data_IF_889523395799
#
_entry.id   IF_889523395799
#
_cell.length_a   1.000
_cell.length_b   1.000
_cell.length_c   1.000
_cell.angle_alpha   90.00
_cell.angle_beta   90.00
_cell.angle_gamma   90.00
#
_symmetry.space_group_name_H-M   'P 1'
#
loop_
_entity.id
_entity.type
_entity.pdbx_description
1 polymer ?
#
# COMPACT_ATOMS: atom_id res chain seq x y z
N UNK A 1 45.84 2.28 65.79
CA UNK A 1 45.62 2.40 64.61
C UNK A 1 44.22 1.02 64.35
N UNK A 2 43.25 1.40 64.59
CA UNK A 2 42.12 1.01 64.33
C UNK A 2 41.34 0.68 63.21
N UNK A 3 41.50 -0.93 63.05
CA UNK A 3 40.58 -1.59 62.05
C UNK A 3 39.50 -1.44 61.95
N UNK A 4 38.27 -0.91 61.31
CA UNK A 4 36.97 -0.29 60.75
C UNK A 4 36.65 -1.74 60.05
N UNK A 5 36.58 -2.58 60.79
CA UNK A 5 35.48 -3.77 59.98
C UNK A 5 34.03 -3.14 59.22
N UNK A 6 33.92 -3.34 58.12
CA UNK A 6 32.64 -2.89 57.53
C UNK A 6 32.00 -4.21 57.37
N UNK A 7 30.60 -4.21 58.09
CA UNK A 7 29.61 -5.23 58.02
C UNK A 7 29.08 -5.16 56.79
N UNK A 8 29.13 -6.05 56.11
CA UNK A 8 28.14 -5.81 54.67
C UNK A 8 27.06 -6.65 55.12
N UNK A 9 26.15 -6.28 54.90
CA UNK A 9 24.84 -6.30 55.79
C UNK A 9 24.32 -7.06 54.36
N UNK A 10 24.34 -8.76 54.55
CA UNK A 10 23.68 -9.72 53.34
C UNK A 10 22.41 -9.55 53.39
N UNK A 11 21.35 -8.94 52.91
CA UNK A 11 20.18 -8.97 53.21
C UNK A 11 19.73 -10.23 51.95
N UNK A 12 19.66 -11.37 52.95
CA UNK A 12 19.20 -12.92 52.39
C UNK A 12 17.87 -12.27 52.14
N UNK A 13 17.60 -12.01 50.70
CA UNK A 13 15.65 -11.90 50.87
C UNK A 13 15.27 -13.61 50.35
N UNK A 14 15.01 -14.05 51.37
CA UNK A 14 14.51 -15.36 51.01
C UNK A 14 13.40 -15.27 50.39
N UNK A 15 13.30 -15.25 48.87
CA UNK A 15 11.79 -15.43 48.16
C UNK A 15 11.47 -16.42 48.42
N UNK A 16 10.42 -16.62 48.95
CA UNK A 16 9.03 -17.74 49.57
C UNK A 16 8.87 -17.75 47.81
N UNK A 17 9.06 -18.81 46.75
CA UNK A 17 8.34 -19.32 45.95
C UNK A 17 7.33 -20.06 45.86
N UNK A 18 6.04 -19.18 46.24
CA UNK A 18 4.60 -19.65 46.16
C UNK A 18 3.98 -18.64 45.67
N UNK A 19 3.47 -19.24 44.25
CA UNK A 19 2.45 -18.44 43.39
C UNK A 19 3.28 -17.51 42.28
N UNK A 20 2.26 -17.95 41.51
CA UNK A 20 2.19 -16.45 40.42
C UNK A 20 1.34 -15.47 41.05
N UNK A 21 1.65 -14.25 41.30
CA UNK A 21 0.81 -13.20 42.70
C UNK A 21 1.64 -12.15 41.48
N UNK A 22 1.27 -11.00 40.82
CA UNK A 22 1.78 -9.74 41.08
C UNK A 22 2.08 -8.88 42.09
N UNK A 23 3.04 -8.45 42.49
CA UNK A 23 3.13 -7.56 43.78
C UNK A 23 2.13 -6.81 43.66
N UNK A 24 1.61 -6.75 45.12
CA UNK A 24 0.13 -5.45 45.48
C UNK A 24 0.83 -4.44 45.97
N UNK A 25 0.03 -3.37 45.76
CA UNK A 25 0.20 -2.21 46.49
C UNK A 25 -0.48 -2.09 47.70
N UNK A 26 -0.36 -0.92 49.03
CA UNK A 26 -1.01 -1.07 50.23
C UNK A 26 -2.74 -0.90 49.86
N UNK A 27 -3.03 -0.48 48.46
CA UNK A 27 -4.45 -1.17 49.20
C UNK A 27 -4.89 -2.47 48.16
N UNK A 28 -4.37 -3.19 47.95
CA UNK A 28 -4.24 -4.71 47.76
C UNK A 28 -4.55 -4.98 45.72
N UNK A 29 -4.41 -3.58 45.29
CA UNK A 29 -4.46 -3.64 44.02
C UNK A 29 -3.13 -3.96 43.09
N UNK A 30 -3.11 -4.84 42.00
CA UNK A 30 -1.81 -5.46 41.11
C UNK A 30 -0.66 -4.13 41.06
N UNK A 31 0.14 -4.45 41.28
CA UNK A 31 0.95 -3.13 41.00
C UNK A 31 2.26 -3.57 39.84
N UNK A 32 2.75 -2.39 38.88
CA UNK A 32 3.25 -2.90 38.12
C UNK A 32 5.07 -2.14 38.37
N UNK A 33 4.53 -1.36 39.27
CA UNK A 33 5.96 -0.55 40.05
C UNK A 33 5.76 0.00 41.39
N UNK A 34 6.73 -0.75 42.37
CA UNK A 34 5.87 -0.25 44.14
C UNK A 34 7.64 0.77 44.62
N UNK A 35 7.24 1.90 45.11
CA UNK A 35 8.47 2.55 45.86
C UNK A 35 8.41 1.59 47.41
N UNK A 36 9.39 2.72 48.17
CA UNK A 36 9.79 1.99 49.35
C UNK A 36 9.17 2.06 50.03
N UNK A 37 7.59 2.85 50.47
CA UNK A 37 6.49 3.29 51.63
C UNK A 37 5.46 2.35 50.73
N UNK A 38 5.45 1.54 50.37
CA UNK A 38 4.51 0.42 49.17
C UNK A 38 3.42 1.69 48.55
N UNK A 39 3.97 3.03 48.22
CA UNK A 39 3.20 3.27 47.10
C UNK A 39 3.58 3.17 45.89
N UNK A 40 2.95 3.26 44.26
CA UNK A 40 3.42 2.68 43.41
C UNK A 40 2.79 2.98 42.36
N UNK A 41 2.40 2.29 41.31
CA UNK A 41 1.36 2.39 40.01
C UNK A 41 1.05 1.17 39.74
N UNK A 42 -0.46 1.10 39.76
CA UNK A 42 -1.00 -0.22 39.75
C UNK A 42 -1.08 -0.43 38.16
N UNK A 43 -1.41 -1.63 37.99
CA UNK A 43 -1.63 -2.37 36.29
C UNK A 43 -2.61 -1.74 35.88
N UNK A 44 -3.69 -1.17 36.45
CA UNK A 44 -4.82 -0.50 36.26
C UNK A 44 -4.59 0.89 35.93
N UNK A 45 -3.88 1.28 36.57
CA UNK A 45 -3.65 2.81 36.67
C UNK A 45 -2.54 2.74 34.70
N UNK A 46 -2.00 1.96 34.91
CA UNK A 46 -0.79 1.95 33.70
C UNK A 46 -2.17 1.55 32.07
N UNK A 47 -2.85 0.35 32.40
CA UNK A 47 -3.72 0.23 31.28
C UNK A 47 -4.80 1.48 31.07
N UNK A 48 -5.43 2.03 31.81
CA UNK A 48 -6.23 3.27 32.03
C UNK A 48 -5.40 3.83 30.77
N UNK A 49 -3.94 4.77 31.14
CA UNK A 49 -3.20 5.10 30.62
C UNK A 49 -2.98 4.78 28.90
N UNK A 50 -2.48 3.58 28.80
CA UNK A 50 -2.72 3.02 27.72
C UNK A 50 -3.65 2.71 26.56
N UNK A 51 -4.88 2.92 27.19
CA UNK A 51 -6.24 2.88 26.68
C UNK A 51 -6.47 4.18 26.05
N UNK A 52 -6.19 4.94 26.72
CA UNK A 52 -6.05 6.24 26.68
C UNK A 52 -5.81 6.75 25.73
N UNK A 53 -4.05 6.37 25.43
CA UNK A 53 -3.51 6.79 24.15
C UNK A 53 -3.36 6.13 23.04
N UNK A 54 -3.51 4.84 23.03
CA UNK A 54 -3.55 3.60 21.92
C UNK A 54 -4.55 2.28 21.66
N UNK A 55 -5.64 3.12 23.01
CA UNK A 55 -6.30 1.40 23.16
C UNK A 55 -7.32 1.74 21.52
N UNK A 56 -7.58 2.44 20.87
CA UNK A 56 -8.71 2.62 19.44
C UNK A 56 -7.70 1.89 18.72
N UNK A 57 -6.35 1.99 18.57
CA UNK A 57 -5.93 1.93 17.44
C UNK A 57 -5.63 -0.06 17.40
N UNK A 58 -4.75 -0.03 18.62
CA UNK A 58 -4.96 -1.78 19.46
C UNK A 58 -6.64 -2.36 19.33
N UNK A 59 -7.01 -2.09 19.68
CA UNK A 59 -8.69 -2.46 19.45
C UNK A 59 -9.27 -2.36 18.32
N UNK A 60 -8.96 -1.87 17.02
CA UNK A 60 -8.95 -2.13 15.86
C UNK A 60 -8.14 -2.70 15.24
N UNK A 61 -7.28 -3.05 15.37
CA UNK A 61 -6.06 -4.16 14.81
C UNK A 61 -6.65 -5.42 15.11
N UNK A 62 -6.65 -5.71 16.46
CA UNK A 62 -7.61 -7.21 17.50
C UNK A 62 -8.56 -7.58 16.65
N UNK A 63 -9.59 -6.22 16.35
CA UNK A 63 -11.30 -6.59 15.54
C UNK A 63 -10.60 -7.18 14.47
N UNK A 64 -10.43 -6.40 13.95
CA UNK A 64 -10.11 -6.78 12.11
C UNK A 64 -9.23 -8.25 12.00
N UNK A 65 -8.12 -8.28 12.97
CA UNK A 65 -7.28 -9.67 13.33
C UNK A 65 -8.69 -10.88 13.26
N UNK A 66 -8.89 -10.66 14.04
CA UNK A 66 -10.22 -11.81 14.47
C UNK A 66 -11.38 -11.84 13.14
N UNK A 67 -11.68 -11.33 12.86
CA UNK A 67 -12.53 -11.31 11.44
C UNK A 67 -12.25 -11.63 10.21
N UNK A 68 -10.60 -11.00 9.98
CA UNK A 68 -10.12 -11.04 8.82
C UNK A 68 -9.82 -12.76 8.56
N UNK A 69 -9.40 -13.11 10.01
CA UNK A 69 -9.31 -14.95 9.98
C UNK A 69 -10.29 -15.49 9.65
N UNK A 70 -11.53 -14.99 10.04
CA UNK A 70 -12.96 -16.40 9.68
C UNK A 70 -13.20 -15.47 7.86
N UNK A 71 -12.45 -14.69 7.48
CA UNK A 71 -12.77 -14.30 5.82
C UNK A 71 -11.93 -15.37 5.00
N UNK A 72 -11.02 -15.36 5.51
CA UNK A 72 -9.53 -15.58 5.27
C UNK A 72 -8.53 -16.73 5.94
N UNK A 73 -8.45 -18.08 5.29
CA UNK A 73 -7.65 -18.77 5.41
C UNK A 73 -6.32 -18.47 5.30
N UNK A 74 -5.65 -19.15 5.97
CA UNK A 74 -3.97 -19.08 5.84
C UNK A 74 -3.87 -19.74 4.38
N UNK A 75 -3.03 -19.25 3.05
CA UNK A 75 -3.28 -19.70 2.19
C UNK A 75 -0.93 -19.81 1.66
N UNK A 76 -0.42 -20.13 0.92
CA UNK A 76 0.97 -19.96 1.06
C UNK A 76 1.04 -18.90 -0.09
N UNK A 77 0.30 -18.45 -0.73
CA UNK A 77 0.56 -17.04 -1.61
C UNK A 77 0.35 -15.93 -0.19
N UNK A 78 -0.45 -15.80 0.68
CA UNK A 78 -0.45 -15.06 1.67
C UNK A 78 0.66 -15.69 2.23
N UNK A 79 1.40 -16.94 2.42
CA UNK A 79 2.73 -16.85 3.38
C UNK A 79 4.13 -15.87 2.79
N UNK A 80 3.80 -16.47 1.51
CA UNK A 80 4.89 -15.96 0.42
C UNK A 80 5.02 -14.55 0.47
N UNK A 81 4.13 -13.87 0.47
CA UNK A 81 3.38 -12.02 0.77
C UNK A 81 4.18 -11.75 1.61
N UNK A 82 4.06 -12.75 2.95
CA UNK A 82 4.58 -11.93 4.18
C UNK A 82 5.96 -12.18 4.55
N UNK A 83 6.29 -13.75 3.93
CA UNK A 83 7.85 -13.72 3.77
C UNK A 83 9.20 -12.49 2.93
N UNK A 84 8.18 -12.04 1.86
CA UNK A 84 8.81 -11.63 1.00
C UNK A 84 9.06 -9.83 1.51
N UNK A 85 7.74 -9.65 2.11
CA UNK A 85 8.16 -8.13 2.33
C UNK A 85 8.50 -7.74 3.65
N UNK A 86 8.39 -9.27 4.49
CA UNK A 86 9.41 -9.25 5.78
C UNK A 86 10.98 -8.95 5.11
N UNK A 87 10.84 -9.94 4.51
CA UNK A 87 12.89 -10.39 4.12
C UNK A 87 13.02 -9.15 3.07
N UNK A 88 12.34 -7.84 2.60
CA UNK A 88 12.39 -6.58 2.08
C UNK A 88 12.86 -5.58 3.46
N UNK A 89 12.08 -5.48 3.84
CA UNK A 89 12.40 -4.79 4.88
C UNK A 89 13.40 -5.03 5.79
N UNK A 90 14.16 -5.98 6.05
CA UNK A 90 14.91 -6.48 6.64
C UNK A 90 16.48 -6.29 5.70
N UNK A 91 16.27 -6.35 4.93
CA UNK A 91 17.22 -5.95 3.44
C UNK A 91 17.51 -4.29 3.51
N UNK A 92 15.99 -3.89 3.46
CA UNK A 92 16.31 -2.69 3.16
C UNK A 92 17.18 -1.55 4.83
N UNK A 93 16.88 -2.52 5.90
CA UNK A 93 17.09 -1.71 6.90
C UNK A 93 18.49 -2.14 7.36
N UNK A 94 18.70 -3.12 6.88
CA UNK A 94 19.99 -3.73 7.67
C UNK A 94 19.97 -3.59 9.10
N UNK A 95 21.28 -3.04 9.90
CA UNK A 95 21.46 -3.19 11.40
C UNK A 95 20.75 -2.11 12.09
N UNK A 96 19.59 -1.29 11.14
CA UNK A 96 18.39 -0.68 12.26
C UNK A 96 17.03 -0.94 12.45
N UNK A 97 17.06 -2.56 11.71
CA UNK A 97 15.97 -3.41 11.36
C UNK A 97 14.96 -3.06 12.66
N UNK A 98 15.46 -3.48 13.76
CA UNK A 98 14.92 -3.59 15.34
C UNK A 98 14.08 -2.00 15.35
N UNK A 99 15.15 -1.26 15.71
CA UNK A 99 14.32 -0.04 15.27
C UNK A 99 13.20 0.88 15.03
N UNK A 100 13.41 0.29 13.90
CA UNK A 100 12.70 1.01 12.67
C UNK A 100 11.34 -0.22 12.59
N UNK A 101 11.58 -1.59 13.11
CA UNK A 101 9.76 -2.18 13.52
C UNK A 101 9.40 -1.40 14.38
N UNK A 102 10.15 -0.64 15.50
CA UNK A 102 8.94 -0.15 16.51
C UNK A 102 9.20 1.01 16.20
N UNK A 103 9.85 1.61 15.24
CA UNK A 103 8.94 3.67 15.13
C UNK A 103 8.26 3.05 13.77
N UNK A 104 8.08 2.69 12.74
CA UNK A 104 7.41 2.75 11.70
C UNK A 104 6.29 1.46 11.80
N UNK A 105 6.15 0.51 12.87
CA UNK A 105 4.91 -0.18 12.78
C UNK A 105 4.60 -0.57 14.53
N UNK A 106 5.37 -0.02 15.43
CA UNK A 106 5.03 -0.25 17.04
C UNK A 106 5.44 -1.24 17.13
N UNK A 107 5.73 -2.10 16.64
CA UNK A 107 6.05 -3.62 17.02
C UNK A 107 7.72 -3.93 17.70
N UNK A 108 8.02 -5.32 18.55
CA UNK A 108 9.10 -5.43 19.11
C UNK A 108 9.58 -6.43 18.47
N UNK A 109 8.66 -7.32 17.75
CA UNK A 109 9.62 -8.89 17.55
C UNK A 109 9.32 -9.16 16.37
N UNK A 110 10.20 -9.67 15.44
CA UNK A 110 9.57 -10.30 13.93
C UNK A 110 8.24 -10.81 13.83
N UNK A 111 7.85 -11.72 14.50
CA UNK A 111 6.66 -12.22 14.55
C UNK A 111 5.42 -11.48 14.83
N UNK A 112 4.96 -10.60 15.33
CA UNK A 112 4.34 -9.28 15.38
C UNK A 112 4.69 -8.50 14.17
N UNK A 113 5.71 -8.13 13.41
CA UNK A 113 6.01 -7.38 11.82
C UNK A 113 5.17 -8.52 11.10
N UNK A 114 5.48 -10.10 11.15
CA UNK A 114 5.33 -10.51 10.12
C UNK A 114 3.43 -10.87 9.95
N UNK A 115 2.71 -10.98 11.96
CA UNK A 115 1.53 -10.78 11.62
C UNK A 115 0.91 -9.32 11.38
N UNK A 116 1.22 -8.41 11.33
CA UNK A 116 1.32 -6.82 11.17
C UNK A 116 1.20 -6.70 9.65
N UNK A 117 1.93 -7.55 8.94
CA UNK A 117 1.95 -7.35 7.20
C UNK A 117 1.21 -9.02 6.82
N UNK A 118 0.63 -9.31 7.52
CA UNK A 118 -0.63 -10.58 7.14
C UNK A 118 -1.96 -9.63 7.33
N UNK A 119 -2.02 -8.97 8.45
CA UNK A 119 -3.22 -7.88 8.68
C UNK A 119 -3.44 -6.98 7.87
N UNK A 120 -2.67 -6.51 7.37
CA UNK A 120 -2.69 -5.63 6.04
C UNK A 120 -2.89 -6.30 4.50
N UNK A 121 -2.52 -7.51 4.53
CA UNK A 121 -2.43 -8.06 3.29
C UNK A 121 -4.01 -8.60 3.38
N UNK A 122 -4.50 -9.26 4.13
CA UNK A 122 -5.89 -9.22 4.51
C UNK A 122 -6.97 -8.26 4.50
N UNK A 123 -6.54 -7.17 5.39
CA UNK A 123 -7.74 -5.41 4.80
C UNK A 123 -7.73 -5.20 3.37
N UNK A 124 -6.24 -5.57 2.61
CA UNK A 124 -6.48 -4.81 1.04
C UNK A 124 -7.21 -6.35 0.29
N UNK A 125 -7.41 -7.23 0.36
CA UNK A 125 -7.80 -8.51 0.05
C UNK A 125 -9.13 -8.19 0.34
N UNK A 126 -10.19 -7.95 1.52
CA UNK A 126 -11.17 -7.54 1.76
C UNK A 126 -11.72 -6.19 1.12
N UNK A 127 -10.71 -5.10 1.28
CA UNK A 127 -11.07 -4.40 0.52
C UNK A 127 -10.75 -4.47 -1.28
N UNK A 128 -10.58 -5.01 -1.91
CA UNK A 128 -10.84 -5.72 -2.75
C UNK A 128 -12.06 -6.15 -3.74
N UNK A 129 -12.32 -7.26 -2.38
CA UNK A 129 -13.44 -7.96 -2.54
C UNK A 129 -14.59 -7.53 -2.24
N UNK A 130 -14.58 -6.38 -1.44
CA UNK A 130 -15.87 -5.52 -0.96
C UNK A 130 -16.04 -4.66 -2.08
N UNK A 131 -15.07 -3.88 -2.97
CA UNK A 131 -15.47 -3.07 -3.66
C UNK A 131 -15.90 -4.33 -5.31
N UNK A 132 -15.32 -5.19 -5.70
CA UNK A 132 -15.95 -6.34 -6.68
C UNK A 132 -17.13 -6.43 -6.31
N UNK A 133 -17.82 -6.65 -5.14
CA UNK A 133 -19.35 -6.77 -4.95
C UNK A 133 -20.12 -5.99 -4.97
N UNK A 134 -19.21 -3.99 -5.07
CA UNK A 134 -20.33 -2.94 -5.26
C UNK A 134 -19.95 -2.94 -6.93
N UNK A 135 -19.75 -3.66 -7.74
CA UNK A 135 -19.99 -3.13 -9.39
C UNK A 135 -21.09 -4.19 -9.40
N UNK A 136 -22.26 -2.79 -10.24
CA UNK A 136 -23.27 -3.40 -10.35
C UNK A 136 -23.51 -4.04 -12.27
N UNK A 137 -24.03 -4.23 -12.92
CA UNK A 137 -24.33 -5.22 -13.86
C UNK A 137 -24.67 -3.77 -15.37
N UNK A 138 -24.82 -2.76 -14.60
CA UNK A 138 -24.76 -1.75 -15.34
C UNK A 138 -23.52 -0.53 -15.66
N UNK A 139 -23.11 -1.06 -14.67
CA UNK A 139 -21.32 -0.14 -14.67
C UNK A 139 -20.66 -1.41 -15.79
N UNK A 140 -20.99 -2.73 -15.28
CA UNK A 140 -20.22 -3.53 -16.41
C UNK A 140 -20.13 -3.54 -17.79
N UNK A 141 -21.51 -3.17 -18.04
CA UNK A 141 -22.40 -3.12 -19.51
C UNK A 141 -21.52 -1.97 -20.16
N UNK A 142 -21.81 -0.44 -18.99
CA UNK A 142 -21.12 0.47 -19.58
C UNK A 142 -19.50 1.02 -20.06
N UNK A 143 -18.97 0.22 -19.45
CA UNK A 143 -17.61 -0.17 -18.97
C UNK A 143 -17.29 -0.98 -20.35
N UNK A 144 -18.09 -1.95 -20.21
CA UNK A 144 -17.53 -2.63 -21.70
C UNK A 144 -18.02 -1.82 -23.22
N UNK A 145 -19.32 -1.08 -23.26
CA UNK A 145 -19.23 -0.53 -24.71
C UNK A 145 -18.57 0.53 -24.56
N UNK A 146 -18.07 1.31 -23.31
CA UNK A 146 -17.34 2.74 -23.72
C UNK A 146 -15.72 2.19 -23.63
N UNK A 147 -15.07 1.58 -23.10
CA UNK A 147 -14.13 1.59 -23.18
C UNK A 147 -13.27 0.34 -23.22
N UNK A 148 -13.88 -1.05 -23.06
CA UNK A 148 -13.16 -2.38 -23.73
C UNK A 148 -12.88 -1.88 -25.30
N UNK A 149 -11.74 -2.37 -25.14
CA UNK A 149 -10.91 -2.86 -26.77
C UNK A 149 -10.14 -4.17 -27.02
N UNK A 150 -9.87 -4.47 -27.73
CA UNK A 150 -8.97 -5.64 -28.04
C UNK A 150 -7.48 -5.39 -27.72
N UNK A 151 -7.00 -6.54 -27.53
CA UNK A 151 -5.11 -6.06 -27.51
C UNK A 151 -4.94 -5.15 -28.58
N UNK A 152 -3.84 -4.74 -27.85
CA UNK A 152 -2.67 -3.57 -28.51
C UNK A 152 -1.90 -4.13 -28.85
N UNK A 153 -1.26 -3.83 -30.03
CA UNK A 153 0.25 -3.85 -30.03
C UNK A 153 0.69 -2.50 -30.75
N UNK A 154 1.85 -1.86 -29.80
CA UNK A 154 2.50 -0.49 -29.91
C UNK A 154 3.65 -0.82 -29.53
N UNK A 155 4.47 0.32 -30.09
CA UNK A 155 5.79 0.76 -30.16
C UNK A 155 5.87 2.10 -29.04
N UNK A 156 6.91 2.64 -28.23
CA UNK A 156 6.66 4.18 -28.11
C UNK A 156 8.15 4.26 -27.75
N UNK A 157 8.54 5.31 -27.90
CA UNK A 157 9.72 6.40 -27.38
C UNK A 157 9.47 6.81 -26.38
N UNK A 158 9.80 6.74 -25.53
CA UNK A 158 10.38 7.75 -23.86
C UNK A 158 10.98 8.74 -23.86
N UNK A 159 11.02 10.23 -23.65
CA UNK A 159 11.50 11.27 -22.89
C UNK A 159 11.66 11.21 -21.87
N UNK A 160 12.49 11.03 -20.88
CA UNK A 160 12.33 11.06 -19.50
C UNK A 160 12.76 12.46 -18.78
N UNK A 161 11.63 12.81 -18.15
CA UNK A 161 12.14 14.16 -17.53
C UNK A 161 13.29 13.97 -16.53
N UNK A 162 14.39 14.64 -16.86
CA UNK A 162 15.81 14.29 -15.65
C UNK A 162 15.38 14.99 -14.20
N UNK A 163 13.69 15.30 -14.13
CA UNK A 163 13.47 16.00 -12.79
C UNK A 163 13.28 14.66 -11.69
N UNK A 164 14.22 15.45 -10.43
CA UNK A 164 14.75 14.59 -9.64
C UNK A 164 13.96 15.42 -7.89
N UNK A 165 13.38 15.09 -6.76
CA UNK A 165 13.12 15.32 -5.84
C UNK A 165 14.12 16.22 -5.07
N UNK A 166 15.02 16.45 -5.24
CA UNK A 166 16.33 17.20 -4.78
C UNK A 166 16.74 18.97 -5.53
N UNK A 167 15.69 18.50 -6.66
CA UNK A 167 15.63 19.89 -7.69
C UNK A 167 14.37 20.90 -7.07
N UNK A 168 14.92 22.30 -6.79
CA UNK A 168 13.68 23.09 -7.39
C UNK A 168 12.50 23.54 -8.13
N UNK A 169 11.88 23.47 -7.56
CA UNK A 169 10.23 23.78 -8.92
C UNK A 169 10.68 24.46 -10.30
N UNK A 170 12.00 25.47 -10.04
CA UNK A 170 11.92 26.01 -11.41
C UNK A 170 13.22 25.09 -11.94
N UNK A 171 13.64 24.55 -12.12
CA UNK A 171 14.93 23.21 -12.26
C UNK A 171 13.90 22.01 -13.08
N UNK A 172 12.65 21.73 -11.67
CA UNK A 172 11.68 20.32 -12.14
C UNK A 172 10.88 20.72 -13.70
N UNK A 173 10.56 22.32 -13.68
CA UNK A 173 9.63 22.88 -14.70
C UNK A 173 10.65 22.60 -15.88
N UNK A 174 12.09 23.51 -16.14
CA UNK A 174 12.27 23.03 -16.93
C UNK A 174 13.12 22.16 -17.39
N UNK A 175 13.43 20.85 -16.64
CA UNK A 175 13.80 19.58 -16.92
C UNK A 175 12.61 19.13 -17.64
N UNK A 176 11.68 19.50 -17.57
CA UNK A 176 10.02 18.62 -17.78
C UNK A 176 9.78 19.98 -19.51
N UNK A 177 10.82 21.03 -20.12
CA UNK A 177 10.35 21.81 -20.67
C UNK A 177 11.59 21.51 -21.70
N UNK A 178 12.41 20.93 -21.10
CA UNK A 178 13.63 20.07 -22.68
C UNK A 178 12.90 18.82 -22.84
N UNK A 179 12.39 18.08 -21.56
CA UNK A 179 11.80 16.52 -22.27
C UNK A 179 10.93 17.16 -23.66
N UNK A 180 10.12 17.62 -23.02
CA UNK A 180 8.79 18.04 -23.94
C UNK A 180 9.24 18.87 -25.53
N UNK A 181 10.14 19.37 -24.95
CA UNK A 181 10.66 19.74 -26.35
C UNK A 181 11.33 18.77 -27.73
N UNK A 182 12.26 17.93 -26.88
CA UNK A 182 12.55 16.98 -27.54
C UNK A 182 11.55 16.03 -28.20
N UNK A 183 10.95 15.85 -27.66
CA UNK A 183 10.22 15.08 -27.77
C UNK A 183 8.90 15.58 -28.91
N UNK A 184 8.32 16.84 -28.94
CA UNK A 184 8.23 17.55 -30.01
C UNK A 184 9.03 17.46 -31.46
N UNK A 185 10.33 17.98 -31.06
CA UNK A 185 11.31 17.41 -32.17
C UNK A 185 11.17 15.80 -33.15
N UNK A 186 11.17 15.20 -31.97
CA UNK A 186 10.99 13.73 -32.47
C UNK A 186 9.82 13.70 -33.57
N UNK A 187 8.45 14.22 -32.85
CA UNK A 187 7.23 13.99 -33.84
C UNK A 187 7.39 14.71 -35.02
N UNK A 188 8.29 15.97 -35.61
CA UNK A 188 8.41 16.56 -36.69
C UNK A 188 9.73 15.83 -37.23
N UNK A 189 10.52 14.69 -36.98
CA UNK A 189 11.57 14.15 -37.52
C UNK A 189 10.19 12.82 -38.23
N UNK A 190 9.67 12.39 -37.63
CA UNK A 190 8.62 11.17 -37.96
C UNK A 190 7.52 11.65 -38.91
N UNK A 191 6.91 13.04 -38.61
CA UNK A 191 6.48 13.74 -39.96
C UNK A 191 7.27 13.69 -41.33
N UNK A 192 8.88 14.33 -41.06
CA UNK A 192 9.72 14.22 -42.74
C UNK A 192 9.80 12.85 -42.76
N UNK A 193 9.57 11.73 -42.13
CA UNK A 193 9.03 10.12 -43.17
C UNK A 193 10.81 9.26 -42.06
N UNK A 194 11.12 10.25 -41.26
CA UNK A 194 11.69 9.67 -40.41
C UNK A 194 11.33 8.18 -39.59
N UNK A 195 11.74 6.41 -39.53
CA UNK A 195 11.21 5.64 -39.28
C UNK A 195 11.53 5.68 -37.56
N UNK A 196 10.33 5.23 -37.15
CA UNK A 196 9.70 5.34 -35.76
C UNK A 196 10.91 4.19 -34.88
N UNK A 197 11.31 3.48 -35.34
CA UNK A 197 12.06 2.11 -34.94
C UNK A 197 13.33 2.74 -34.94
N UNK A 198 14.05 3.59 -35.66
CA UNK A 198 15.35 4.06 -35.76
C UNK A 198 15.55 5.35 -34.82
N UNK A 199 14.29 6.18 -34.55
CA UNK A 199 14.00 7.02 -33.47
C UNK A 199 14.18 6.28 -32.25
N UNK A 200 13.32 5.33 -32.34
CA UNK A 200 13.74 4.60 -31.13
C UNK A 200 14.82 4.42 -30.35
N UNK A 201 15.65 3.62 -31.05
CA UNK A 201 16.59 3.33 -31.07
C UNK A 201 17.82 4.65 -30.50
N UNK A 202 17.49 5.69 -30.91
CA UNK A 202 18.01 6.92 -31.14
C UNK A 202 18.08 7.51 -30.09
N UNK A 203 16.95 7.74 -29.59
CA UNK A 203 16.46 8.67 -28.51
C UNK A 203 15.44 8.16 -27.44
N UNK A 204 14.91 7.03 -27.09
CA UNK A 204 14.08 6.32 -26.27
C UNK A 204 15.00 5.77 -25.24
N UNK A 205 14.48 6.97 -23.52
CA UNK A 205 15.36 6.28 -22.61
C UNK A 205 14.48 5.47 -21.88
N UNK A 206 13.66 4.57 -22.65
CA UNK A 206 12.67 3.39 -21.85
C UNK A 206 14.22 2.00 -22.52
N UNK A 207 15.70 1.97 -21.58
CA UNK A 207 16.16 0.88 -22.29
C UNK A 207 15.87 -0.30 -21.77
N UNK A 208 14.56 -0.86 -21.87
CA UNK A 208 13.98 -2.48 -22.14
C UNK A 208 13.29 -2.54 -23.05
N UNK A 209 13.35 -1.42 -23.80
CA UNK A 209 12.82 -2.14 -25.64
C UNK A 209 13.61 -0.91 -26.47
N UNK A 210 13.97 -0.12 -26.38
CA UNK A 210 15.14 0.87 -26.77
C UNK A 210 15.17 0.67 -28.19
N UNK A 211 16.13 -0.85 -27.76
CA UNK A 211 17.50 -1.59 -29.05
C UNK A 211 16.12 -2.32 -30.11
N UNK A 212 14.73 -3.02 -29.35
CA UNK A 212 14.13 -3.65 -30.43
C UNK A 212 13.24 -2.23 -31.36
N UNK A 213 13.24 -0.86 -30.96
CA UNK A 213 12.41 -0.29 -31.78
C UNK A 213 11.33 0.23 -30.85
N UNK A 214 11.60 0.11 -29.73
CA UNK A 214 10.33 0.99 -28.45
C UNK A 214 9.10 -0.22 -28.23
N UNK A 215 9.01 -1.31 -28.80
CA UNK A 215 8.00 -2.86 -29.18
C UNK A 215 7.47 -2.99 -27.69
N UNK A 216 6.75 -2.71 -27.43
CA UNK A 216 5.68 -2.68 -25.96
C UNK A 216 5.46 -4.50 -25.65
N UNK A 217 4.91 -5.15 -24.82
CA UNK A 217 4.13 -6.49 -24.73
C UNK A 217 2.78 -5.83 -25.13
N UNK A 218 2.07 -7.11 -25.76
CA UNK A 218 0.80 -6.07 -25.93
C UNK A 218 -0.26 -6.25 -24.75
N UNK A 219 -1.01 -4.71 -24.80
CA UNK A 219 -1.73 -4.37 -23.70
C UNK A 219 -3.23 -3.85 -24.15
N UNK A 220 -4.24 -3.76 -23.21
CA UNK A 220 -5.52 -3.56 -23.21
C UNK A 220 -6.22 -2.52 -22.32
N UNK A 221 -7.00 -1.92 -22.45
CA UNK A 221 -7.87 -1.36 -21.39
C UNK A 221 -7.94 -1.42 -19.88
N UNK A 222 -7.83 -3.02 -19.91
CA UNK A 222 -7.47 -3.21 -18.39
C UNK A 222 -5.94 -3.71 -17.64
N UNK A 223 -4.84 -3.41 -18.81
CA UNK A 223 -3.39 -2.79 -18.33
C UNK A 223 -3.22 -2.10 -17.11
N UNK A 224 -2.02 -2.80 -16.41
CA UNK A 224 -1.69 -1.50 -15.65
C UNK A 224 -0.37 -1.03 -16.30
N UNK A 225 -1.07 0.36 -16.97
CA UNK A 225 0.02 1.51 -17.64
C UNK A 225 -0.68 2.66 -16.70
N UNK A 226 0.39 3.44 -17.68
CA UNK A 226 -0.10 5.35 -16.99
C UNK A 226 -1.15 5.94 -17.60
N UNK A 227 -2.39 5.89 -17.31
CA UNK A 227 -3.83 6.70 -17.89
C UNK A 227 -3.57 7.32 -18.92
N UNK A 228 -2.44 8.41 -18.97
CA UNK A 228 -2.59 9.29 -20.09
C UNK A 228 -2.03 8.60 -21.44
N UNK A 229 -1.15 7.20 -20.88
CA UNK A 229 -0.51 6.65 -22.02
C UNK A 229 -1.21 5.73 -22.32
N UNK A 230 -2.14 4.89 -21.48
CA UNK A 230 -3.12 4.18 -22.09
C UNK A 230 -4.18 4.83 -23.04
N UNK A 231 -4.85 5.67 -22.48
CA UNK A 231 -5.93 6.29 -23.25
C UNK A 231 -5.77 6.77 -24.30
N UNK A 232 -4.66 7.50 -24.48
CA UNK A 232 -3.84 7.83 -25.80
C UNK A 232 -3.52 6.73 -26.67
N UNK A 233 -3.20 6.01 -26.26
CA UNK A 233 -2.74 4.18 -27.07
C UNK A 233 -4.25 3.80 -27.66
N UNK A 234 -5.19 3.79 -27.00
CA UNK A 234 -6.37 2.77 -27.14
C UNK A 234 -6.97 4.32 -28.50
N UNK A 235 -7.19 5.48 -28.37
CA UNK A 235 -7.44 6.75 -29.34
C UNK A 235 -6.95 6.55 -30.51
N UNK A 236 -5.42 6.10 -30.63
CA UNK A 236 -5.15 6.04 -31.97
C UNK A 236 -5.67 4.65 -32.93
N UNK A 237 -5.48 5.16 -34.07
CA UNK A 237 -5.51 4.45 -35.57
C UNK A 237 -4.57 3.40 -35.80
N UNK A 238 -5.09 2.58 -36.02
CA UNK A 238 -3.69 1.16 -36.46
C UNK A 238 -3.10 1.99 -37.61
N UNK A 239 -1.25 1.91 -37.81
CA UNK A 239 -0.59 2.51 -38.54
C UNK A 239 -0.32 4.22 -38.31
N UNK A 240 -0.46 4.57 -36.92
CA UNK A 240 -0.24 5.73 -36.81
C UNK A 240 0.23 5.91 -35.53
N UNK A 241 0.91 7.30 -35.32
CA UNK A 241 1.83 7.58 -34.13
C UNK A 241 0.77 9.35 -33.36
N UNK A 242 1.03 9.01 -32.42
CA UNK A 242 0.71 10.22 -31.68
C UNK A 242 1.64 11.52 -32.07
N UNK A 243 0.95 12.24 -32.57
CA UNK A 243 1.14 13.57 -33.15
C UNK A 243 1.61 14.64 -32.35
N UNK A 244 1.41 14.52 -30.72
CA UNK A 244 1.36 15.19 -29.83
C UNK A 244 1.92 14.53 -28.55
N UNK A 245 3.40 14.98 -27.89
CA UNK A 245 3.69 14.34 -26.76
C UNK A 245 2.74 13.91 -25.65
N UNK A 246 2.75 12.34 -25.43
CA UNK A 246 1.70 12.15 -23.83
C UNK A 246 2.23 11.86 -22.62
N UNK A 247 2.20 12.86 -22.30
CA UNK A 247 2.79 13.10 -20.67
C UNK A 247 2.12 11.60 -19.88
N UNK A 248 3.24 11.51 -19.05
CA UNK A 248 3.06 10.04 -18.03
C UNK A 248 3.97 11.01 -16.78
N UNK A 249 4.15 10.00 -15.77
CA UNK A 249 5.02 10.22 -14.11
C UNK A 249 6.78 10.22 -14.68
N UNK A 250 6.98 9.34 -16.04
CA UNK A 250 8.03 8.86 -16.60
C UNK A 250 8.84 10.34 -17.50
N UNK A 251 7.60 10.48 -18.01
CA UNK A 251 8.13 12.08 -18.92
C UNK A 251 7.30 11.98 -20.02
N UNK A 252 7.64 12.00 -21.24
CA UNK A 252 6.95 12.27 -22.69
C UNK A 252 7.09 10.70 -23.38
N UNK A 253 6.28 10.68 -23.67
CA UNK A 253 5.93 9.72 -24.65
C UNK A 253 5.12 9.75 -26.06
N UNK A 254 5.55 8.78 -26.85
CA UNK A 254 5.18 9.09 -28.83
C UNK A 254 5.00 8.05 -28.64
N UNK A 255 3.81 7.43 -28.83
CA UNK A 255 3.29 6.57 -29.02
C UNK A 255 2.84 5.88 -30.51
N UNK A 256 3.36 4.22 -30.89
CA UNK A 256 3.03 4.69 -31.82
C UNK A 256 1.99 2.84 -32.76
N UNK A 257 0.86 3.03 -32.28
CA UNK A 257 0.01 2.08 -32.18
C UNK A 257 0.04 0.95 -33.61
N UNK A 258 0.38 -0.24 -34.05
CA UNK A 258 0.61 -0.97 -34.93
C UNK A 258 -0.48 -1.84 -35.51
N UNK A 259 -0.78 -2.55 -34.27
CA UNK A 259 -2.07 -3.51 -34.25
C UNK A 259 -3.13 -3.02 -33.07
N UNK A 260 -4.42 -3.83 -33.18
CA UNK A 260 -5.91 -3.62 -32.63
C UNK A 260 -5.84 -4.86 -32.80
N UNK A 261 -6.40 -6.17 -31.99
CA UNK A 261 -7.28 -7.07 -32.07
C UNK A 261 -8.63 -6.48 -32.02
N UNK A 262 -9.50 -7.72 -32.52
CA UNK A 262 -11.02 -7.56 -32.42
C UNK A 262 -11.18 -7.14 -30.66
N UNK A 263 -12.43 -6.82 -30.35
CA UNK A 263 -13.38 -6.44 -28.82
C UNK A 263 -13.22 -8.05 -28.55
N UNK A 264 -12.83 -8.29 -27.59
CA UNK A 264 -13.63 -9.64 -26.88
C UNK A 264 -14.78 -9.82 -26.55
N UNK A 265 -15.81 -10.71 -26.26
CA UNK A 265 -16.69 -10.80 -25.92
C UNK A 265 -17.21 -10.47 -24.09
N UNK A 266 -18.12 -10.28 -23.60
CA UNK A 266 -17.70 -9.94 -22.65
C UNK A 266 -18.41 -10.86 -21.80
N UNK A 267 -18.71 -11.96 -21.73
CA UNK A 267 -18.57 -13.27 -21.00
C UNK A 267 -17.38 -13.81 -20.85
N UNK A 268 -16.26 -13.47 -21.79
CA UNK A 268 -14.69 -14.15 -22.04
C UNK A 268 -14.24 -12.87 -20.73
N UNK A 269 -14.49 -12.10 -20.51
CA UNK A 269 -13.41 -10.81 -19.63
C UNK A 269 -14.14 -10.41 -18.94
N UNK A 270 -15.32 -10.68 -18.60
CA UNK A 270 -16.13 -9.88 -17.36
C UNK A 270 -15.91 -9.84 -16.04
N UNK A 271 -14.73 -11.00 -15.17
CA UNK A 271 -14.32 -10.87 -14.61
C UNK A 271 -13.05 -9.61 -14.75
N UNK A 272 -12.21 -9.62 -15.47
CA UNK A 272 -11.40 -8.63 -15.67
C UNK A 272 -12.01 -6.92 -15.60
N UNK A 273 -13.41 -7.32 -16.32
CA UNK A 273 -13.60 -5.87 -16.15
C UNK A 273 -14.15 -5.56 -14.64
N UNK A 274 -15.02 -6.43 -14.16
CA UNK A 274 -15.04 -5.90 -12.57
C UNK A 274 -13.91 -5.99 -11.27
N UNK A 275 -13.29 -6.52 -12.00
CA UNK A 275 -11.58 -6.04 -11.47
C UNK A 275 -11.13 -4.32 -11.56
N UNK A 276 -11.57 -4.32 -13.00
CA UNK A 276 -11.00 -2.99 -13.00
C UNK A 276 -11.70 -1.61 -12.84
N UNK A 277 -13.21 -2.20 -12.67
CA UNK A 277 -14.00 -1.14 -11.84
C UNK A 277 -14.13 -1.31 -10.66
N UNK A 278 -13.88 -2.46 -10.17
CA UNK A 278 -13.34 -2.44 -8.42
C UNK A 278 -12.30 -1.63 -8.12
N UNK A 279 -11.34 -1.42 -8.76
CA UNK A 279 -9.96 -1.04 -8.61
C UNK A 279 -10.45 0.99 -8.90
N UNK A 280 -11.03 0.85 -9.71
CA UNK A 280 -11.12 2.61 -10.00
C UNK A 280 -12.10 2.90 -9.12
N UNK A 281 -12.52 2.58 -7.85
CA UNK A 281 -13.69 2.63 -7.01
C UNK A 281 -12.75 2.57 -5.88
N UNK A 282 -11.66 2.37 -5.68
CA UNK A 282 -11.24 2.05 -4.70
C UNK A 282 -9.93 3.38 -4.90
N UNK A 283 -9.46 3.83 -5.93
CA UNK A 283 -8.37 5.03 -6.21
C UNK A 283 -9.63 6.02 -5.90
N UNK A 284 -10.16 6.14 -6.44
CA UNK A 284 -11.50 7.35 -7.02
C UNK A 284 -12.00 7.59 -5.19
N UNK A 285 -12.03 6.52 -4.40
CA UNK A 285 -12.69 7.23 -2.98
C UNK A 285 -11.23 6.93 -1.71
N UNK A 286 -10.86 7.67 -1.45
CA UNK A 286 -9.52 7.50 0.02
C UNK A 286 -9.72 7.49 0.89
N UNK A 287 -11.35 7.10 1.20
CA UNK A 287 -11.97 6.30 2.32
C UNK A 287 -12.52 5.09 1.88
N UNK A 288 -12.10 4.52 0.84
CA UNK A 288 -13.05 3.37 0.29
C UNK A 288 -12.98 1.92 1.42
N UNK A 289 -11.38 1.86 1.26
CA UNK A 289 -10.77 1.33 2.41
C UNK A 289 -11.35 0.92 3.83
N UNK A 290 -11.49 2.02 4.58
CA UNK A 290 -11.73 2.37 5.75
C UNK A 290 -13.38 2.20 5.74
N UNK A 291 -14.38 2.69 5.15
CA UNK A 291 -15.91 2.47 4.28
C UNK A 291 -15.91 0.39 4.12
N UNK A 292 -14.99 -0.32 3.73
CA UNK A 292 -15.16 -1.68 3.64
C UNK A 292 -14.73 -2.26 4.91
N UNK A 293 -13.70 -2.00 5.76
CA UNK A 293 -13.65 -2.35 6.62
C UNK A 293 -14.66 -2.30 8.22
N UNK A 294 -15.55 -0.80 7.94
CA UNK A 294 -16.53 -0.70 8.70
C UNK A 294 -18.02 -1.48 8.62
N UNK A 295 -17.97 -1.92 6.96
CA UNK A 295 -18.82 -2.78 6.59
C UNK A 295 -18.45 -4.39 6.96
N UNK A 296 -17.49 -4.52 7.30
CA UNK A 296 -16.73 -5.91 7.84
C UNK A 296 -16.99 -5.81 9.13
N UNK A 297 -17.13 -4.87 10.11
CA UNK A 297 -17.52 -4.96 11.70
C UNK A 297 -19.10 -5.16 11.60
N UNK A 298 -19.48 -4.11 10.17
CA UNK A 298 -20.90 -4.45 10.38
C UNK A 298 -21.50 -5.79 10.12
N UNK A 299 -21.20 -6.16 9.13
CA UNK A 299 -21.49 -7.59 8.88
C UNK A 299 -21.33 -8.73 10.25
N UNK A 300 -20.65 -8.36 11.00
CA UNK A 300 -20.55 -9.46 12.29
C UNK A 300 -20.87 -8.34 13.30
N UNK A 301 -22.12 -7.62 13.33
CA UNK A 301 -23.00 -7.36 14.27
C UNK A 301 -22.15 -6.42 15.25
N UNK A 302 -20.76 -6.22 15.10
CA UNK A 302 -19.29 -5.53 15.80
C UNK A 302 -20.55 -4.50 17.07
N UNK A 303 -19.66 -5.59 18.19
CA UNK A 303 -20.39 -4.61 19.50
C UNK A 303 -19.27 -3.82 20.76
N UNK A 304 -18.99 -3.16 20.71
CA UNK A 304 -18.03 -1.94 22.08
C UNK A 304 -18.40 -1.69 23.20
N UNK A 305 -18.16 -2.97 23.84
CA UNK A 305 -19.06 -2.53 25.52
C UNK A 305 -17.77 -1.75 26.09
N UNK A 306 -17.27 -1.29 25.83
CA UNK A 306 -16.42 -0.39 26.85
C UNK A 306 -16.74 1.34 25.93
N UNK A 307 -17.35 2.31 26.64
CA UNK A 307 -18.35 2.86 26.50
C UNK A 307 -16.96 4.25 25.93
N UNK A 308 -15.89 4.34 26.35
CA UNK A 308 -14.90 5.52 25.92
C UNK A 308 -14.24 5.04 25.13
N UNK A 309 -13.61 3.53 24.72
CA UNK A 309 -13.21 2.99 23.55
C UNK A 309 -14.60 3.12 22.42
N UNK A 310 -15.44 2.92 22.67
CA UNK A 310 -16.65 3.18 21.60
C UNK A 310 -17.07 4.80 21.18
N UNK A 311 -16.61 5.68 21.74
CA UNK A 311 -16.84 7.01 21.71
C UNK A 311 -15.21 7.17 20.58
N UNK A 312 -14.77 6.80 21.44
CA UNK A 312 -13.38 6.99 20.85
C UNK A 312 -13.38 6.30 19.03
N UNK A 313 -13.68 5.27 19.01
CA UNK A 313 -13.95 4.51 17.58
C UNK A 313 -14.88 5.18 16.92
N UNK A 314 -16.08 5.85 17.16
CA UNK A 314 -17.00 6.30 16.26
C UNK A 314 -16.55 7.59 15.96
N UNK A 315 -15.92 8.61 17.02
CA UNK A 315 -14.91 9.54 16.19
C UNK A 315 -14.22 9.55 15.37
N UNK A 316 -13.33 8.26 15.24
CA UNK A 316 -12.58 8.19 13.82
C UNK A 316 -13.27 7.33 12.55
N UNK A 317 -14.07 6.21 12.75
CA UNK A 317 -14.49 5.80 11.79
C UNK A 317 -16.05 5.90 11.28
N UNK A 318 -16.65 6.18 12.26
CA UNK A 318 -18.30 6.35 12.25
C UNK A 318 -18.38 8.20 11.41
N UNK A 319 -17.62 8.90 11.76
CA UNK A 319 -17.84 10.15 11.34
C UNK A 319 -17.07 10.45 9.62
N UNK A 320 -17.26 10.01 9.07
CA UNK A 320 -16.85 10.40 7.54
C UNK A 320 -17.81 9.50 6.14
#
# INVERSE_FOLDING_TARGET
MKKIKKAILLVIVLGLMTGCGTAKLSGGKESVVTFKDNAGISAETLYEKLKDKHGVEVLVNLIDTELLSKEYSKTDSEQDYVDNMFNSYKKQWGDNFKSYMAYYFGVSTEDELKEYIRLNYRRNAWTEDYAKKQVTDKEINDYYKDYVVGDITASHILIASEATDKMSDSEKKAAEEKALKLAKEIIEKLKKGEKFEDLAKEYSDDSSNSEKGGVLSTFNDRSTLDKNFLESAIKLEVGKYSTTPVKSQYGYHIIYKTKQEDKPELDTIKTSVIAKIANEKIENDSSFASKALVALREKYEMNITDSKLESSYNSVYKTK
#
